data_IF_534044800790
#
_entry.id   IF_534044800790
#
_cell.length_a   1.000
_cell.length_b   1.000
_cell.length_c   1.000
_cell.angle_alpha   90.00
_cell.angle_beta   90.00
_cell.angle_gamma   90.00
#
_symmetry.space_group_name_H-M   'P 1'
#
loop_
_entity.id
_entity.type
_entity.pdbx_description
1 polymer ?
#
# COMPACT_ATOMS: atom_id res chain seq x y z
N UNK A 1 22.80 21.30 8.36
CA UNK A 1 21.67 21.54 7.19
C UNK A 1 21.03 20.51 7.02
N UNK A 2 19.93 20.91 6.83
CA UNK A 2 18.57 20.30 6.84
C UNK A 2 18.88 19.64 5.39
N UNK A 3 18.26 17.84 5.06
CA UNK A 3 18.41 16.94 4.12
C UNK A 3 17.00 17.53 3.64
N UNK A 4 16.89 17.76 2.25
CA UNK A 4 15.53 17.29 1.26
C UNK A 4 15.35 15.87 0.71
N UNK A 5 13.98 15.70 1.60
CA UNK A 5 13.44 14.29 0.94
C UNK A 5 12.58 14.08 -0.13
N UNK A 6 13.50 13.06 -1.46
CA UNK A 6 12.96 13.21 -2.64
C UNK A 6 11.53 12.62 -2.47
N UNK A 7 10.68 12.77 -3.21
CA UNK A 7 9.46 12.46 -2.80
C UNK A 7 9.42 11.09 -3.26
N UNK A 8 9.85 10.56 -4.57
CA UNK A 8 10.34 9.54 -5.44
C UNK A 8 10.85 8.38 -4.58
N UNK A 9 11.72 8.91 -3.71
CA UNK A 9 12.41 7.69 -2.92
C UNK A 9 11.63 7.14 -1.60
N UNK A 10 10.32 7.73 -1.44
CA UNK A 10 9.40 7.29 -0.38
C UNK A 10 8.78 5.54 -0.70
N UNK A 11 8.56 5.63 -2.04
CA UNK A 11 8.00 4.43 -2.86
C UNK A 11 9.43 3.37 -3.67
N UNK A 12 9.06 2.66 -3.37
CA UNK A 12 9.49 1.44 -3.87
C UNK A 12 9.47 0.66 -4.82
N UNK A 13 9.84 -0.20 -6.20
CA UNK A 13 9.09 -1.17 -6.90
C UNK A 13 10.27 -2.00 -6.89
N UNK A 14 10.57 -2.87 -6.18
CA UNK A 14 11.86 -4.09 -6.30
C UNK A 14 10.80 -5.84 -6.63
N UNK A 15 11.39 -6.49 -7.19
CA UNK A 15 10.99 -7.49 -8.34
C UNK A 15 10.83 -8.42 -6.68
N UNK A 16 11.83 -8.30 -5.78
CA UNK A 16 11.52 -9.63 -4.43
C UNK A 16 10.77 -9.05 -3.33
N UNK A 17 10.25 -8.13 -3.86
CA UNK A 17 9.10 -7.99 -2.47
C UNK A 17 8.05 -7.57 -3.38
N UNK A 18 6.99 -8.65 -2.82
CA UNK A 18 5.35 -8.19 -3.17
C UNK A 18 5.50 -8.37 -4.45
N UNK A 19 6.42 -9.17 -5.57
CA UNK A 19 6.07 -9.45 -6.65
C UNK A 19 6.60 -8.42 -7.81
N UNK A 20 6.80 -7.00 -6.73
CA UNK A 20 7.17 -6.20 -7.74
C UNK A 20 6.07 -5.12 -7.60
N UNK A 21 5.42 -5.45 -6.74
CA UNK A 21 4.27 -4.55 -6.37
C UNK A 21 5.03 -3.27 -5.75
N UNK A 22 4.70 -1.92 -6.13
CA UNK A 22 5.21 -0.82 -5.39
C UNK A 22 4.53 -0.76 -3.66
N UNK A 23 5.64 -0.21 -3.18
CA UNK A 23 6.00 -0.80 -1.65
C UNK A 23 6.39 0.52 -1.13
N UNK A 24 5.97 0.80 -0.12
CA UNK A 24 6.66 1.78 1.11
C UNK A 24 8.17 1.61 1.27
N UNK A 25 8.72 2.65 1.09
CA UNK A 25 10.41 1.93 0.79
C UNK A 25 10.87 1.68 2.37
N UNK A 26 11.44 0.36 1.78
CA UNK A 26 12.47 -0.08 3.32
C UNK A 26 11.45 -0.81 4.10
N UNK A 27 10.27 -1.30 3.65
CA UNK A 27 9.38 -2.10 4.19
C UNK A 27 8.63 -2.89 3.21
N UNK A 28 7.78 -4.13 4.13
CA UNK A 28 7.09 -4.80 2.78
C UNK A 28 5.69 -4.28 2.87
N UNK A 29 5.41 -3.53 3.48
CA UNK A 29 3.82 -2.22 3.21
C UNK A 29 3.67 -1.98 1.89
N UNK A 30 2.59 -2.42 1.14
CA UNK A 30 2.68 -2.38 -0.31
C UNK A 30 1.61 -1.02 -0.12
N UNK A 31 1.51 -0.11 -1.78
CA UNK A 31 0.68 1.05 -1.69
C UNK A 31 -0.48 0.12 -1.60
N UNK A 32 -0.72 -0.94 -2.44
CA UNK A 32 -2.31 -1.22 -2.12
C UNK A 32 -3.21 -1.53 -0.69
N UNK A 33 -1.70 -1.84 0.01
CA UNK A 33 -2.72 -2.09 1.69
C UNK A 33 -3.27 -0.96 2.13
N UNK A 34 -2.37 0.59 1.86
CA UNK A 34 -2.56 1.95 1.88
C UNK A 34 -4.22 2.15 1.22
N UNK A 35 -4.02 1.97 0.19
CA UNK A 35 -5.32 2.42 -0.46
C UNK A 35 -6.90 1.40 -0.01
N UNK A 36 -5.95 0.09 0.39
CA UNK A 36 -7.36 -0.24 1.05
C UNK A 36 -7.97 0.20 2.15
N UNK A 37 -7.21 0.84 3.17
CA UNK A 37 -7.49 1.09 4.51
C UNK A 37 -8.12 2.90 4.22
N UNK A 38 -7.60 3.71 3.20
CA UNK A 38 -8.00 4.57 2.88
C UNK A 38 -9.37 4.46 2.51
N UNK A 39 -9.80 3.38 1.55
CA UNK A 39 -11.07 3.25 0.96
C UNK A 39 -12.14 2.47 1.73
N UNK A 40 -11.49 2.29 3.05
CA UNK A 40 -12.36 1.81 4.15
C UNK A 40 -12.69 3.01 4.56
N UNK A 41 -12.25 4.31 4.63
CA UNK A 41 -12.16 5.82 5.15
C UNK A 41 -11.34 5.80 6.27
N UNK A 42 -10.31 5.09 6.56
CA UNK A 42 -9.45 5.44 7.10
C UNK A 42 -8.23 6.77 6.86
N UNK A 43 -8.14 7.57 7.73
CA UNK A 43 -7.80 8.67 7.60
C UNK A 43 -5.72 8.55 7.57
N UNK A 44 -5.05 9.37 7.10
CA UNK A 44 -3.31 9.23 6.59
C UNK A 44 -3.35 8.94 8.21
N UNK A 45 -3.52 9.55 8.91
CA UNK A 45 -3.24 9.25 10.81
C UNK A 45 -3.53 7.97 11.21
N UNK A 46 -4.94 8.07 10.77
CA UNK A 46 -5.33 6.17 11.19
C UNK A 46 -4.59 5.22 10.70
N UNK A 47 -4.21 5.61 9.54
CA UNK A 47 -3.71 4.09 8.75
C UNK A 47 -1.93 4.39 9.61
N UNK A 48 -1.36 5.23 9.83
CA UNK A 48 -0.26 5.05 10.82
C UNK A 48 -0.16 4.45 12.00
N UNK A 49 -1.44 4.43 12.57
CA UNK A 49 -1.56 4.00 13.88
C UNK A 49 -2.25 2.57 13.49
N UNK A 50 -2.63 2.15 12.73
CA UNK A 50 -2.86 0.83 12.50
C UNK A 50 -1.45 0.15 11.80
N UNK A 51 -0.63 0.71 11.76
CA UNK A 51 0.74 -0.13 11.23
C UNK A 51 1.35 0.09 12.25
N UNK A 52 1.00 1.04 13.84
CA UNK A 52 1.90 1.08 14.94
C UNK A 52 2.80 1.67 14.35
N UNK A 53 2.72 2.91 14.17
CA UNK A 53 3.80 3.99 13.98
C UNK A 53 5.21 3.69 13.03
N UNK A 54 4.56 2.42 12.52
CA UNK A 54 5.90 1.81 11.58
C UNK A 54 6.38 2.78 10.06
N UNK A 55 4.92 2.44 10.14
CA UNK A 55 5.09 3.99 8.52
C UNK A 55 4.96 5.26 8.74
N UNK A 56 5.49 5.83 8.59
CA UNK A 56 5.45 7.52 8.99
C UNK A 56 4.16 8.25 8.24
N UNK A 57 4.07 9.33 8.44
CA UNK A 57 2.59 9.62 8.25
C UNK A 57 3.56 10.19 6.33
N UNK A 58 4.62 10.65 6.00
CA UNK A 58 4.80 11.37 4.59
C UNK A 58 4.77 9.99 4.00
N UNK A 59 5.33 8.95 4.67
CA UNK A 59 5.06 7.66 3.34
C UNK A 59 3.57 7.17 3.19
N UNK A 60 2.88 7.80 4.01
CA UNK A 60 0.98 7.00 3.94
C UNK A 60 0.44 7.83 2.97
N UNK A 61 0.95 9.87 2.84
CA UNK A 61 0.85 10.38 1.86
C UNK A 61 1.40 10.11 0.86
N UNK A 62 2.61 9.84 0.56
CA UNK A 62 3.30 9.38 -0.81
C UNK A 62 2.58 8.31 -1.61
N UNK A 63 2.21 7.33 -0.56
CA UNK A 63 1.43 6.41 -0.68
C UNK A 63 -0.08 6.79 -1.75
N UNK A 64 -0.56 7.40 -1.04
CA UNK A 64 -2.19 7.91 -1.63
C UNK A 64 -1.88 8.25 -2.90
N UNK A 65 -0.83 9.68 -3.25
CA UNK A 65 -0.54 9.82 -3.99
C UNK A 65 -0.08 9.26 -5.48
N UNK A 66 0.83 7.85 -5.04
CA UNK A 66 1.64 7.12 -5.95
C UNK A 66 -0.04 6.70 -6.43
N UNK A 67 -0.93 6.04 -5.87
CA UNK A 67 -2.35 5.41 -5.61
C UNK A 67 -3.12 6.23 -6.61
N UNK A 68 -3.35 7.52 -6.46
CA UNK A 68 -3.81 8.13 -7.39
C UNK A 68 -3.68 8.28 -8.55
N UNK A 69 -2.62 8.40 -8.78
CA UNK A 69 -1.60 8.55 -10.23
C UNK A 69 -1.29 7.28 -10.97
N UNK A 70 -1.85 5.84 -10.15
CA UNK A 70 -1.92 5.18 -10.63
C UNK A 70 -3.11 4.47 -10.28
N UNK A 71 -3.87 4.75 -10.34
CA UNK A 71 -5.38 4.01 -10.03
C UNK A 71 -5.54 2.56 -10.68
N UNK A 72 -6.02 2.62 -11.86
CA UNK A 72 -6.41 1.57 -12.27
C UNK A 72 -5.39 0.86 -12.35
N UNK A 73 -4.26 0.50 -12.46
CA UNK A 73 -3.25 -0.59 -11.63
C UNK A 73 -3.28 -1.05 -10.18
N UNK A 74 -3.31 -0.17 -9.38
CA UNK A 74 -4.11 -0.50 -7.96
C UNK A 74 -5.36 -1.21 -7.26
N UNK A 75 -6.28 -0.64 -8.20
CA UNK A 75 -7.66 -0.55 -8.22
C UNK A 75 -7.90 -2.35 -8.58
N UNK A 76 -7.16 -2.48 -9.97
CA UNK A 76 -7.09 -3.87 -10.39
C UNK A 76 -6.75 -5.04 -9.55
N UNK A 77 -5.65 -4.96 -8.66
CA UNK A 77 -4.42 -5.52 -8.21
C UNK A 77 -5.09 -5.64 -6.96
N UNK A 78 -6.17 -5.09 -6.04
CA UNK A 78 -7.49 -5.18 -5.20
C UNK A 78 -7.82 -5.92 -5.82
N UNK A 79 -9.05 -5.50 -6.59
CA UNK A 79 -10.13 -6.65 -7.01
C UNK A 79 -9.38 -7.82 -7.91
N UNK A 80 -8.17 -8.51 -7.54
CA UNK A 80 -6.90 -9.85 -8.24
C UNK A 80 -7.27 -10.24 -6.28
N UNK A 81 -6.73 -9.21 -5.71
CA UNK A 81 -6.34 -10.17 -4.38
C UNK A 81 -7.80 -10.15 -3.57
N UNK A 82 -9.33 -10.01 -3.84
CA UNK A 82 -10.69 -9.85 -3.55
C UNK A 82 -11.24 -11.72 -3.88
N UNK A 83 -10.39 -11.24 -5.64
CA UNK A 83 -11.11 -13.13 -6.07
C UNK A 83 -10.44 -14.06 -5.35
N UNK A 84 -9.49 -13.77 -4.94
CA UNK A 84 -7.99 -14.83 -4.72
C UNK A 84 -8.54 -15.12 -2.88
N UNK A 85 -9.13 -14.38 -2.56
CA UNK A 85 -9.12 -14.46 -1.55
C UNK A 85 -10.43 -15.45 -1.07
N UNK A 86 -11.96 -14.91 -1.88
CA UNK A 86 -12.95 -15.64 -2.17
C UNK A 86 -12.88 -17.17 -2.68
N UNK A 87 -12.16 -17.49 -3.36
CA UNK A 87 -11.74 -18.49 -3.63
C UNK A 87 -10.88 -20.01 -2.58
N UNK A 88 -9.52 -18.63 -2.04
CA UNK A 88 -9.18 -19.41 -0.52
C UNK A 88 -10.54 -19.75 0.35
N UNK A 89 -11.50 -18.81 0.56
CA UNK A 89 -12.46 -19.09 1.32
C UNK A 89 -13.54 -20.13 0.98
N UNK A 90 -13.64 -20.34 -0.28
CA UNK A 90 -14.64 -21.48 -0.68
C UNK A 90 -13.84 -22.68 -0.52
N UNK A 91 -12.67 -22.99 -0.61
CA UNK A 91 -11.46 -24.03 -0.50
C UNK A 91 -11.71 -24.36 0.82
N UNK A 92 -11.90 -23.95 2.00
CA UNK A 92 -11.43 -23.68 3.63
C UNK A 92 -13.15 -24.35 4.02
N UNK A 93 -14.29 -23.62 3.22
CA UNK A 93 -15.55 -24.26 3.50
C UNK A 93 -16.04 -25.79 3.37
N UNK A 94 -15.12 -26.41 2.53
CA UNK A 94 -15.45 -27.85 2.73
C UNK A 94 -14.94 -29.10 4.15
#
# INVERSE_FOLDING_TARGET
MATVTEIGSLISRRAEIRDGRPCIAGTGVSVRRIAQWHNMGQTPEEIVQTFGGHVPLAQVHAALAYYYANQEEIDADLASEDRETEVLERQHQR
#
